data_IF_249314160344
#
_entry.id   IF_249314160344
#
_cell.length_a   1.000
_cell.length_b   1.000
_cell.length_c   1.000
_cell.angle_alpha   90.00
_cell.angle_beta   90.00
_cell.angle_gamma   90.00
#
_symmetry.space_group_name_H-M   'P 1'
#
loop_
_entity.id
_entity.type
_entity.pdbx_description
1 polymer ?
#
# COMPACT_ATOMS: atom_id res chain seq x y z
N UNK A 1 -30.38 45.67 16.44
CA UNK A 1 -29.08 45.62 17.19
C UNK A 1 -29.70 44.27 18.68
N UNK A 2 -29.13 42.76 18.41
CA UNK A 2 -28.85 42.06 19.05
C UNK A 2 -28.58 40.81 18.84
N UNK A 3 -26.87 40.62 19.00
CA UNK A 3 -26.24 39.35 18.20
C UNK A 3 -26.68 38.83 19.17
N UNK A 4 -27.00 37.22 18.83
CA UNK A 4 -26.96 35.87 19.57
C UNK A 4 -26.35 35.03 18.48
N UNK A 5 -25.16 35.35 18.26
CA UNK A 5 -23.99 34.19 17.91
C UNK A 5 -23.52 33.42 18.76
N UNK A 6 -23.79 32.46 19.13
CA UNK A 6 -23.73 31.37 20.20
C UNK A 6 -23.13 30.19 19.89
N UNK A 7 -21.74 30.40 19.47
CA UNK A 7 -20.83 29.50 18.89
C UNK A 7 -21.21 27.99 19.58
N UNK A 8 -21.17 27.38 18.32
CA UNK A 8 -20.69 25.23 18.97
C UNK A 8 -19.33 25.81 18.87
N UNK A 9 -18.41 25.81 19.84
CA UNK A 9 -17.25 25.44 20.41
C UNK A 9 -17.26 23.66 20.33
N UNK A 10 -16.34 23.16 19.90
CA UNK A 10 -15.66 21.69 20.30
C UNK A 10 -16.48 20.54 19.65
N UNK A 11 -16.56 20.65 19.02
CA UNK A 11 -16.28 18.97 18.19
C UNK A 11 -15.40 18.06 19.03
N UNK A 12 -15.08 17.86 19.96
CA UNK A 12 -13.53 16.84 20.24
C UNK A 12 -14.28 15.43 20.05
N UNK A 13 -13.34 15.11 18.32
CA UNK A 13 -13.55 14.03 18.22
C UNK A 13 -13.00 12.95 19.03
N UNK A 14 -13.43 12.33 19.66
CA UNK A 14 -12.73 11.56 20.55
C UNK A 14 -12.52 9.96 19.38
N UNK A 15 -11.27 10.33 19.73
CA UNK A 15 -10.58 8.62 18.96
C UNK A 15 -10.89 7.72 19.49
N UNK A 16 -11.30 6.72 18.92
CA UNK A 16 -12.07 5.21 19.79
C UNK A 16 -10.71 4.27 19.59
N UNK A 17 -11.08 4.24 21.33
CA UNK A 17 -9.86 3.54 22.06
C UNK A 17 -9.53 2.40 21.83
N UNK A 18 -8.06 2.67 20.73
CA UNK A 18 -7.67 1.32 19.76
C UNK A 18 -8.04 -0.11 19.61
N UNK A 19 -8.24 -0.07 18.47
CA UNK A 19 -8.32 -0.97 17.49
C UNK A 19 -6.71 -1.44 17.64
N UNK A 20 -6.42 -2.54 18.51
CA UNK A 20 -5.02 -2.95 18.39
C UNK A 20 -4.85 -3.66 17.09
N UNK A 21 -4.45 -2.97 16.10
CA UNK A 21 -3.97 -3.56 14.97
C UNK A 21 -2.70 -4.38 14.90
N UNK A 22 -2.23 -5.08 15.98
CA UNK A 22 -1.33 -6.19 15.80
C UNK A 22 -1.48 -7.45 15.34
N UNK A 23 -2.89 -7.46 14.31
CA UNK A 23 -2.98 -8.95 14.08
C UNK A 23 -3.30 -8.46 12.13
N UNK A 24 -3.76 -7.29 12.21
CA UNK A 24 -4.36 -6.51 11.00
C UNK A 24 -2.84 -6.01 10.06
N UNK A 25 -2.90 -6.47 8.96
CA UNK A 25 -1.51 -6.13 8.11
C UNK A 25 -1.14 -4.44 7.82
N UNK A 26 0.09 -4.16 8.07
CA UNK A 26 0.41 -2.73 8.52
C UNK A 26 0.42 -1.92 7.00
N UNK A 27 -0.48 -1.63 5.89
CA UNK A 27 -0.19 -0.97 5.29
C UNK A 27 0.93 0.12 5.16
N UNK A 28 0.76 0.97 6.00
CA UNK A 28 2.33 1.77 6.11
C UNK A 28 3.39 1.17 6.04
N UNK A 29 3.21 0.01 6.61
CA UNK A 29 4.83 -0.35 7.07
C UNK A 29 5.49 -1.25 5.50
N UNK A 30 4.25 -1.91 4.72
CA UNK A 30 4.32 -2.38 3.75
C UNK A 30 4.80 -1.06 2.13
N UNK A 31 4.71 -0.32 2.23
CA UNK A 31 4.49 0.99 1.69
C UNK A 31 6.15 1.17 1.76
N UNK A 32 6.07 1.59 3.06
CA UNK A 32 7.36 1.81 3.48
C UNK A 32 8.75 0.52 2.99
N UNK A 33 8.62 -0.11 2.88
CA UNK A 33 9.10 -1.83 2.43
C UNK A 33 9.28 -1.78 0.89
N UNK A 34 8.61 -1.36 0.36
CA UNK A 34 8.28 -1.42 -1.28
C UNK A 34 9.59 -0.43 -1.62
N UNK A 35 9.23 1.07 -0.95
CA UNK A 35 9.82 2.26 -1.14
C UNK A 35 11.65 1.85 -1.32
N UNK A 36 11.93 1.27 -0.06
CA UNK A 36 12.96 0.43 -0.08
C UNK A 36 13.88 0.04 -1.06
N UNK A 37 12.59 -1.02 -1.23
CA UNK A 37 13.47 -1.97 -2.23
C UNK A 37 12.98 -1.39 -3.35
N UNK A 38 12.63 -0.28 -4.30
CA UNK A 38 12.86 0.36 -5.19
C UNK A 38 13.82 1.09 -5.01
N UNK A 39 13.94 2.19 -3.76
CA UNK A 39 15.35 2.42 -3.86
C UNK A 39 16.53 2.48 -3.96
N UNK A 40 16.99 1.02 -3.65
CA UNK A 40 17.87 0.08 -3.77
C UNK A 40 18.30 -1.09 -4.79
N UNK A 41 16.80 -1.42 -4.97
CA UNK A 41 16.94 -2.52 -6.28
C UNK A 41 17.34 -2.00 -7.86
N UNK A 42 18.40 -2.26 -8.55
CA UNK A 42 18.14 -2.28 -10.18
C UNK A 42 17.21 -3.79 -10.56
N UNK A 43 16.18 -3.18 -10.78
CA UNK A 43 14.95 -4.22 -11.53
C UNK A 43 15.45 -4.09 -12.89
N UNK A 44 15.81 -4.56 -13.73
CA UNK A 44 16.04 -4.78 -15.09
C UNK A 44 14.50 -5.78 -15.49
N UNK A 45 13.80 -6.05 -15.08
CA UNK A 45 12.42 -6.64 -15.42
C UNK A 45 11.36 -6.83 -14.44
N UNK A 46 10.10 -6.06 -14.79
CA UNK A 46 8.84 -6.14 -13.73
C UNK A 46 8.72 -7.38 -13.16
N UNK A 47 8.83 -8.55 -14.06
CA UNK A 47 8.65 -10.14 -13.46
C UNK A 47 9.31 -10.41 -12.14
N UNK A 48 10.36 -10.01 -11.98
CA UNK A 48 11.30 -10.30 -10.80
C UNK A 48 11.23 -8.83 -9.47
N UNK A 49 10.83 -7.71 -10.16
CA UNK A 49 10.40 -6.88 -8.91
C UNK A 49 8.92 -7.30 -8.36
N UNK A 50 8.22 -7.85 -9.42
CA UNK A 50 6.40 -8.23 -9.02
C UNK A 50 6.52 -9.51 -8.06
N UNK A 51 7.95 -10.26 -8.27
CA UNK A 51 7.81 -11.84 -7.70
C UNK A 51 8.58 -11.34 -5.97
N UNK A 52 9.30 -9.96 -6.22
CA UNK A 52 9.96 -10.00 -5.16
C UNK A 52 9.18 -9.16 -4.15
N UNK A 53 8.40 -8.48 -4.36
CA UNK A 53 7.35 -7.56 -3.32
C UNK A 53 6.42 -8.85 -2.94
N UNK A 54 5.74 -9.55 -3.94
CA UNK A 54 4.74 -10.81 -3.58
C UNK A 54 5.31 -11.43 -2.16
N UNK A 55 7.18 -12.21 -2.42
CA UNK A 55 7.78 -12.76 -1.34
C UNK A 55 7.95 -11.66 -0.31
N UNK A 56 8.23 -10.76 -0.15
CA UNK A 56 7.98 -9.63 1.10
C UNK A 56 6.59 -9.84 1.78
N UNK A 57 5.45 -9.73 1.20
CA UNK A 57 4.18 -9.73 1.53
C UNK A 57 3.70 -11.23 2.57
N UNK A 58 3.84 -11.70 1.65
CA UNK A 58 4.19 -13.70 2.03
C UNK A 58 4.41 -13.30 2.92
N UNK A 59 6.08 -13.23 3.56
CA UNK A 59 7.11 -14.07 4.07
C UNK A 59 7.19 -12.60 5.41
N UNK A 60 6.63 -11.71 5.34
CA UNK A 60 7.71 -10.57 6.08
C UNK A 60 6.42 -10.74 7.09
N UNK A 61 5.19 -10.22 6.30
CA UNK A 61 3.74 -9.98 6.81
C UNK A 61 2.53 -10.98 6.85
N UNK A 62 3.55 -12.37 6.92
CA UNK A 62 2.69 -14.18 6.82
C UNK A 62 1.32 -13.92 6.65
N UNK A 63 1.39 -12.95 5.08
CA UNK A 63 -0.15 -12.85 4.26
C UNK A 63 -0.73 -14.25 3.84
N UNK A 64 -1.66 -14.40 3.52
CA UNK A 64 -2.38 -15.72 2.94
C UNK A 64 -2.32 -16.26 1.38
N UNK A 65 -2.58 -14.76 1.14
CA UNK A 65 -2.25 -14.67 -0.33
C UNK A 65 -2.18 -13.34 -0.53
N UNK A 66 -1.27 -13.06 -2.03
CA UNK A 66 -1.12 -11.59 -2.46
C UNK A 66 -1.22 -11.44 -3.78
N UNK A 67 -1.74 -10.53 -4.24
CA UNK A 67 -1.86 -10.58 -6.22
C UNK A 67 -1.27 -8.89 -6.08
N UNK A 68 0.01 -8.94 -6.90
CA UNK A 68 0.37 -8.37 -7.27
C UNK A 68 0.46 -7.78 -8.56
N UNK A 69 0.37 -6.07 -8.50
CA UNK A 69 0.19 -5.63 -10.42
C UNK A 69 1.04 -4.63 -10.46
N UNK A 70 2.18 -4.89 -11.41
CA UNK A 70 3.38 -3.73 -12.00
C UNK A 70 2.91 -3.50 -13.43
N UNK A 71 2.43 -2.07 -13.17
CA UNK A 71 2.29 -1.57 -14.70
C UNK A 71 3.81 -0.59 -14.83
N UNK A 72 4.51 -0.27 -16.50
CA UNK A 72 5.25 0.66 -16.94
C UNK A 72 4.28 1.73 -17.46
N UNK A 73 4.10 3.24 -16.73
CA UNK A 73 3.27 3.99 -17.71
C UNK A 73 4.10 4.42 -19.58
N UNK A 74 3.58 4.29 -20.07
CA UNK A 74 4.12 5.01 -21.51
C UNK A 74 4.95 4.35 -22.37
N UNK A 75 4.98 2.92 -21.82
CA UNK A 75 6.11 2.19 -22.32
C UNK A 75 5.99 1.83 -23.79
N UNK A 76 4.76 1.85 -24.71
CA UNK A 76 5.01 1.56 -25.87
C UNK A 76 4.02 2.64 -26.31
N UNK A 77 4.36 3.42 -27.80
CA UNK A 77 3.44 3.98 -28.67
C UNK A 77 1.93 3.40 -28.74
N UNK A 78 1.32 4.75 -28.31
CA UNK A 78 -0.55 4.24 -28.48
C UNK A 78 -0.99 3.51 -27.43
N UNK A 79 0.11 3.10 -25.81
CA UNK A 79 -0.41 2.41 -24.98
C UNK A 79 -0.05 2.98 -23.64
N UNK A 80 -1.32 3.23 -23.17
CA UNK A 80 -1.35 4.16 -21.62
C UNK A 80 -0.35 2.85 -20.47
N UNK A 81 -0.68 2.10 -20.54
CA UNK A 81 -0.04 1.33 -19.62
C UNK A 81 0.49 0.09 -20.58
N UNK A 82 1.65 -0.73 -19.91
CA UNK A 82 1.53 -2.16 -20.61
C UNK A 82 2.77 -2.74 -18.55
N UNK A 83 1.94 -3.93 -18.31
CA UNK A 83 2.40 -4.69 -16.85
C UNK A 83 2.14 -6.00 -16.98
N UNK A 84 2.56 -6.23 -15.34
CA UNK A 84 2.17 -7.44 -15.42
C UNK A 84 1.65 -7.95 -14.15
N UNK A 85 0.41 -9.00 -14.04
CA UNK A 85 -0.08 -9.49 -12.65
C UNK A 85 -0.13 -10.73 -12.23
N UNK A 86 0.65 -11.14 -11.03
CA UNK A 86 0.70 -11.81 -10.58
C UNK A 86 0.06 -12.01 -9.01
N UNK A 87 -0.21 -13.63 -8.85
CA UNK A 87 -0.77 -13.90 -7.71
C UNK A 87 -0.11 -15.17 -7.08
N UNK A 88 0.11 -15.60 -6.07
CA UNK A 88 0.78 -16.48 -5.11
C UNK A 88 -0.23 -16.43 -3.90
N UNK A 89 0.15 -17.80 -3.23
CA UNK A 89 -0.39 -18.50 -2.01
C UNK A 89 0.79 -18.32 -0.71
N UNK A 90 0.15 -18.28 0.06
CA UNK A 90 1.34 -18.31 1.12
C UNK A 90 1.29 -19.88 1.23
N UNK A 91 2.22 -20.53 2.03
CA UNK A 91 2.41 -21.51 2.85
C UNK A 91 2.36 -22.09 3.39
#
# INVERSE_FOLDING_TARGET
MNKRTTQCASSQFLPCPTSTSNEALDYAKVVQHIQTVLSEGDFSLVETLAEHIAQIILKDFNAPWVKVSIARLQAIRNCKMVGICIERNGV
#
